data_IF_735041290711
#
_entry.id   IF_735041290711
#
_cell.length_a   1.000
_cell.length_b   1.000
_cell.length_c   1.000
_cell.angle_alpha   90.00
_cell.angle_beta   90.00
_cell.angle_gamma   90.00
#
_symmetry.space_group_name_H-M   'P 1'
#
loop_
_entity.id
_entity.type
_entity.pdbx_description
1 polymer ?
#
# COMPACT_ATOMS: atom_id res chain seq x y z
N UNK A 1 5.73 36.18 0.53
CA UNK A 1 4.74 35.26 1.20
C UNK A 1 4.74 33.54 1.59
N UNK A 2 5.18 33.16 0.51
CA UNK A 2 4.77 31.56 -0.08
C UNK A 2 6.29 30.90 0.94
N UNK A 3 7.23 31.15 1.08
CA UNK A 3 8.13 30.49 1.92
C UNK A 3 7.68 30.13 3.91
N UNK A 4 7.14 31.41 4.09
CA UNK A 4 6.37 31.57 5.40
C UNK A 4 5.98 30.34 5.29
N UNK A 5 4.96 30.26 4.19
CA UNK A 5 3.39 28.84 4.13
C UNK A 5 4.13 28.11 4.24
N UNK A 6 5.47 27.46 3.64
CA UNK A 6 6.12 26.40 3.62
C UNK A 6 6.54 26.15 4.68
N UNK A 7 7.40 27.24 5.83
CA UNK A 7 7.60 27.06 7.53
C UNK A 7 5.95 26.78 8.00
N UNK A 8 5.03 27.46 8.31
CA UNK A 8 3.82 27.19 8.86
C UNK A 8 3.44 25.75 8.16
N UNK A 9 3.27 25.20 6.89
CA UNK A 9 3.07 24.21 6.91
C UNK A 9 3.59 22.68 7.24
N UNK A 10 5.30 22.57 7.51
CA UNK A 10 6.51 22.14 7.70
C UNK A 10 5.71 22.05 9.56
N UNK A 11 5.68 23.12 10.06
CA UNK A 11 5.18 23.18 11.69
C UNK A 11 3.91 22.30 11.76
N UNK A 12 2.71 22.69 10.57
CA UNK A 12 1.73 21.31 10.93
C UNK A 12 1.98 19.84 11.26
N UNK A 13 2.33 19.87 9.90
CA UNK A 13 2.81 18.42 9.44
C UNK A 13 3.98 17.68 10.81
N UNK A 14 4.64 18.52 11.42
CA UNK A 14 5.63 17.95 12.19
C UNK A 14 4.74 17.74 13.58
N UNK A 15 4.05 18.70 13.98
CA UNK A 15 2.96 18.24 14.71
C UNK A 15 2.33 17.35 15.06
N UNK A 16 1.91 17.36 13.72
CA UNK A 16 0.74 15.75 13.27
C UNK A 16 1.39 14.68 13.29
N UNK A 17 3.08 14.56 12.88
CA UNK A 17 4.03 13.28 12.74
C UNK A 17 3.99 12.75 13.96
N UNK A 18 4.80 13.77 14.81
CA UNK A 18 5.17 13.46 16.01
C UNK A 18 4.16 12.63 17.29
N UNK A 19 3.08 13.39 16.77
CA UNK A 19 1.85 13.23 18.26
C UNK A 19 1.07 11.45 17.30
N UNK A 20 1.02 11.39 16.10
CA UNK A 20 0.15 10.52 15.38
C UNK A 20 0.92 9.37 14.52
N UNK A 21 1.98 9.59 14.17
CA UNK A 21 2.98 8.30 13.22
C UNK A 21 4.60 9.26 13.79
N UNK A 22 5.06 8.92 15.03
CA UNK A 22 6.30 9.21 15.34
C UNK A 22 7.44 8.57 14.49
N UNK A 23 7.19 6.78 14.00
CA UNK A 23 8.34 6.45 13.15
C UNK A 23 8.34 7.29 11.97
N UNK A 24 7.56 7.58 11.51
CA UNK A 24 7.65 8.21 10.03
C UNK A 24 8.15 9.57 10.43
N UNK A 25 7.94 9.98 11.49
CA UNK A 25 8.45 11.55 11.85
C UNK A 25 9.91 11.17 12.03
N UNK A 26 10.65 10.09 12.59
CA UNK A 26 12.09 9.85 13.13
C UNK A 26 12.64 9.63 11.57
N UNK A 27 12.06 9.39 10.32
CA UNK A 27 12.71 9.40 8.99
C UNK A 27 13.03 10.28 7.98
N UNK A 28 12.28 11.67 8.97
CA UNK A 28 12.65 12.98 8.16
C UNK A 28 13.89 13.07 8.72
N UNK A 29 15.03 13.60 7.40
CA UNK A 29 16.10 13.79 7.60
C UNK A 29 15.94 15.58 8.76
N UNK A 30 17.58 15.27 9.30
CA UNK A 30 17.74 17.68 9.34
C UNK A 30 17.70 18.09 8.01
N UNK A 31 18.08 19.43 8.18
CA UNK A 31 18.11 20.56 7.63
C UNK A 31 18.95 20.35 6.24
N UNK A 32 19.14 20.50 5.56
CA UNK A 32 19.88 20.79 4.63
C UNK A 32 20.86 21.80 4.90
N UNK A 33 22.13 21.72 4.18
CA UNK A 33 23.24 22.93 4.19
C UNK A 33 22.82 23.89 3.11
N UNK A 34 23.07 25.19 3.43
CA UNK A 34 22.98 26.42 2.62
C UNK A 34 24.12 26.11 1.27
N UNK A 35 25.44 25.79 1.53
CA UNK A 35 26.06 24.93 0.99
C UNK A 35 25.99 23.63 -0.35
N UNK A 36 25.70 22.79 0.28
CA UNK A 36 24.69 21.34 -0.65
C UNK A 36 23.90 22.04 -1.45
N UNK A 37 22.74 23.33 -1.16
CA UNK A 37 21.58 24.02 -2.24
C UNK A 37 22.16 24.06 -3.01
N UNK A 38 23.12 25.09 -2.53
CA UNK A 38 23.79 25.88 -3.77
C UNK A 38 24.79 25.39 -4.71
N UNK A 39 25.68 24.06 -4.17
CA UNK A 39 26.03 23.26 -5.21
C UNK A 39 25.02 22.78 -6.08
N UNK A 40 24.09 22.26 -5.57
CA UNK A 40 23.21 21.63 -6.47
C UNK A 40 22.60 22.62 -7.43
N UNK A 41 22.25 23.33 -7.14
CA UNK A 41 21.95 24.76 -7.93
C UNK A 41 22.77 24.95 -9.31
N UNK A 42 24.25 25.11 -8.83
CA UNK A 42 24.87 25.22 -10.12
C UNK A 42 25.20 23.94 -10.91
N UNK A 43 25.47 22.44 -10.36
CA UNK A 43 25.25 21.38 -10.95
C UNK A 43 24.27 20.72 -11.84
N UNK A 44 22.82 21.90 -11.61
CA UNK A 44 22.32 21.17 -12.07
C UNK A 44 21.60 22.41 -13.39
N UNK A 45 22.77 23.57 -13.05
CA UNK A 45 22.60 24.61 -14.08
C UNK A 45 21.08 25.29 -14.03
N UNK A 46 20.22 25.06 -12.68
CA UNK A 46 18.99 25.98 -12.25
C UNK A 46 19.25 26.51 -11.05
N UNK A 47 17.98 27.54 -10.80
CA UNK A 47 18.21 28.22 -9.97
C UNK A 47 16.65 27.11 -8.83
N UNK A 48 16.99 27.14 -7.70
CA UNK A 48 15.64 26.31 -7.10
C UNK A 48 14.88 27.13 -6.48
N UNK A 49 13.18 27.14 -6.49
CA UNK A 49 12.38 28.16 -6.44
C UNK A 49 12.47 28.08 -4.80
N UNK A 50 12.48 29.31 -4.20
CA UNK A 50 12.30 29.87 -2.61
C UNK A 50 11.47 29.12 -1.35
N UNK A 51 10.74 28.15 -1.81
CA UNK A 51 9.58 27.39 -1.48
C UNK A 51 9.91 26.24 -1.21
N UNK A 52 11.25 25.49 -2.35
CA UNK A 52 11.70 24.18 -2.73
C UNK A 52 13.28 24.67 -1.17
N UNK A 53 14.05 25.70 -1.26
CA UNK A 53 15.32 25.87 -0.91
C UNK A 53 14.60 26.12 0.65
N UNK A 54 14.09 26.35 1.45
CA UNK A 54 13.01 26.52 2.23
C UNK A 54 12.59 25.46 3.26
N UNK A 55 12.04 24.70 2.26
CA UNK A 55 11.24 23.17 2.52
C UNK A 55 12.75 22.23 2.60
N UNK A 56 14.04 22.31 1.81
CA UNK A 56 15.08 21.46 2.02
C UNK A 56 15.41 21.69 3.49
N UNK A 57 16.11 23.38 3.93
CA UNK A 57 16.28 23.62 4.50
C UNK A 57 15.34 23.95 6.13
N UNK A 58 14.28 22.80 6.02
CA UNK A 58 13.37 22.23 7.39
C UNK A 58 13.64 20.73 7.24
N UNK A 59 13.81 20.14 5.70
CA UNK A 59 13.99 18.35 6.23
C UNK A 59 14.85 18.52 4.95
N UNK A 60 16.03 17.42 4.80
CA UNK A 60 16.72 17.20 3.63
C UNK A 60 16.25 15.50 3.49
N UNK A 61 15.11 15.87 2.56
CA UNK A 61 14.69 14.09 2.55
C UNK A 61 13.95 13.45 3.41
N UNK A 62 13.57 12.50 3.68
CA UNK A 62 13.35 11.47 4.34
C UNK A 62 14.40 10.09 4.22
N UNK A 63 14.28 9.37 5.30
CA UNK A 63 15.11 8.21 5.17
C UNK A 63 14.21 6.82 4.07
N UNK A 64 15.21 6.15 3.53
CA UNK A 64 14.29 4.98 2.66
C UNK A 64 13.61 3.89 3.49
N UNK A 65 12.88 3.11 2.88
CA UNK A 65 12.03 2.08 3.54
C UNK A 65 10.59 2.47 3.74
N UNK A 66 10.12 1.38 4.65
CA UNK A 66 8.33 0.85 4.97
C UNK A 66 8.08 1.92 5.70
N UNK A 67 9.05 2.47 6.58
CA UNK A 67 8.15 3.83 7.63
C UNK A 67 8.93 5.51 7.03
N UNK A 68 9.15 5.23 6.03
CA UNK A 68 9.95 6.52 5.10
C UNK A 68 8.52 7.58 5.14
N UNK A 69 8.41 8.75 5.29
CA UNK A 69 7.60 9.92 5.32
C UNK A 69 6.96 9.78 3.99
N UNK A 70 5.95 9.64 3.26
CA UNK A 70 5.57 9.95 1.84
C UNK A 70 4.97 10.70 1.33
N UNK A 71 4.63 11.21 0.61
CA UNK A 71 3.59 12.12 -0.05
C UNK A 71 2.33 11.68 -0.28
N UNK A 72 1.10 12.56 -0.17
CA UNK A 72 0.23 11.37 -0.32
C UNK A 72 -0.53 10.85 -2.09
N UNK A 73 0.64 10.82 -2.53
CA UNK A 73 0.77 10.30 -3.92
C UNK A 73 2.35 9.22 -4.12
N UNK A 74 2.71 8.66 -2.56
CA UNK A 74 3.22 7.81 -2.31
C UNK A 74 4.59 7.49 -2.58
N UNK A 75 4.77 9.07 -3.04
CA UNK A 75 6.05 10.08 -3.55
C UNK A 75 6.92 10.05 -1.64
N UNK A 76 8.06 9.77 -1.91
CA UNK A 76 9.50 9.71 -0.76
C UNK A 76 9.83 10.98 -0.88
N UNK A 77 10.09 11.93 0.28
CA UNK A 77 10.94 13.19 -0.19
C UNK A 77 11.78 13.22 0.24
N UNK A 78 12.58 13.94 -1.22
CA UNK A 78 14.09 13.30 -1.59
C UNK A 78 14.59 14.45 -1.22
N UNK A 79 16.29 14.29 -0.61
CA UNK A 79 16.96 14.83 -0.40
C UNK A 79 17.77 15.49 -1.30
N UNK A 80 18.61 16.90 -1.49
CA UNK A 80 19.32 17.60 -2.44
C UNK A 80 20.27 16.52 -2.98
N UNK A 81 20.61 15.73 -2.51
CA UNK A 81 21.57 14.81 -3.04
C UNK A 81 20.84 13.57 -3.87
N UNK A 82 19.78 13.42 -3.38
CA UNK A 82 18.76 12.53 -4.63
C UNK A 82 17.80 13.10 -5.30
N UNK A 83 17.56 14.69 -5.47
CA UNK A 83 17.34 15.58 -6.05
C UNK A 83 18.14 15.60 -7.44
N UNK A 84 19.44 15.63 -6.98
CA UNK A 84 20.90 15.93 -7.73
C UNK A 84 20.33 14.32 -8.88
N UNK A 85 20.78 13.85 -8.23
CA UNK A 85 20.92 11.89 -8.72
C UNK A 85 19.54 11.78 -9.82
N UNK A 86 18.52 11.67 -9.20
CA UNK A 86 17.23 11.79 -10.03
C UNK A 86 16.70 12.67 -10.97
N UNK A 87 17.11 13.78 -11.02
CA UNK A 87 16.81 14.88 -11.72
C UNK A 87 18.16 14.54 -13.37
N UNK A 88 19.30 14.24 -12.76
CA UNK A 88 20.41 13.88 -13.74
C UNK A 88 19.67 12.26 -14.82
N UNK A 89 19.94 11.60 -13.96
CA UNK A 89 19.46 10.25 -14.28
C UNK A 89 17.81 10.57 -15.50
N UNK A 90 16.98 11.75 -15.12
CA UNK A 90 15.96 12.06 -16.01
C UNK A 90 16.57 12.58 -17.60
N UNK A 91 17.83 13.68 -16.96
CA UNK A 91 17.92 13.85 -18.39
C UNK A 91 18.82 13.24 -19.62
N UNK A 92 19.15 12.32 -18.89
CA UNK A 92 20.04 11.00 -19.49
C UNK A 92 19.03 10.50 -20.20
N UNK A 93 17.99 10.42 -19.98
CA UNK A 93 17.06 9.41 -20.42
C UNK A 93 16.50 10.29 -21.58
N UNK A 94 16.24 11.60 -21.08
CA UNK A 94 15.54 12.45 -21.97
C UNK A 94 16.61 12.90 -23.53
N UNK A 95 18.10 12.72 -23.36
CA UNK A 95 18.86 12.92 -24.07
C UNK A 95 19.12 11.99 -25.15
N UNK A 96 18.72 10.80 -24.90
CA UNK A 96 18.54 9.39 -25.66
C UNK A 96 16.95 9.40 -26.85
N UNK A 97 16.67 10.04 -26.40
CA UNK A 97 15.01 10.79 -26.88
C UNK A 97 15.34 11.57 -28.00
N UNK A 98 13.96 11.74 -29.03
CA UNK A 98 13.75 12.82 -30.37
C UNK A 98 13.41 14.26 -29.73
N UNK A 99 14.02 15.26 -30.16
CA UNK A 99 13.44 16.27 -29.79
C UNK A 99 12.29 16.74 -29.23
N UNK A 100 10.76 16.39 -29.77
CA UNK A 100 9.78 16.40 -29.69
C UNK A 100 9.16 15.18 -28.89
N UNK A 101 9.38 14.30 -28.55
CA UNK A 101 9.55 13.15 -27.63
C UNK A 101 10.47 13.65 -26.02
N UNK A 102 11.46 14.31 -25.84
CA UNK A 102 11.90 14.85 -25.06
C UNK A 102 11.31 16.37 -24.66
N UNK A 103 10.87 17.12 -25.12
CA UNK A 103 9.86 18.20 -24.65
C UNK A 103 8.63 17.59 -23.92
N UNK A 104 8.10 16.60 -24.29
CA UNK A 104 6.74 15.78 -23.45
C UNK A 104 7.35 14.87 -22.11
N UNK A 105 8.70 14.33 -22.56
CA UNK A 105 8.78 13.96 -21.51
C UNK A 105 9.76 14.02 -20.08
N UNK A 106 10.75 15.13 -20.23
CA UNK A 106 11.37 15.73 -19.27
C UNK A 106 12.26 17.08 -20.00
N UNK A 107 12.22 18.18 -19.70
CA UNK A 107 12.70 19.19 -20.05
C UNK A 107 13.74 19.58 -18.94
N UNK A 108 14.86 19.80 -19.49
CA UNK A 108 16.17 20.14 -18.28
C UNK A 108 15.78 20.61 -17.31
N UNK A 109 15.00 22.29 -17.33
CA UNK A 109 14.16 22.68 -16.63
C UNK A 109 13.42 22.37 -14.90
N UNK A 110 13.42 21.20 -15.34
CA UNK A 110 12.25 20.24 -13.99
C UNK A 110 13.22 19.88 -13.24
N UNK A 111 12.86 19.77 -12.44
CA UNK A 111 13.30 19.02 -11.07
C UNK A 111 12.33 18.37 -10.19
N UNK A 112 13.06 17.14 -10.03
CA UNK A 112 12.21 15.72 -8.91
C UNK A 112 12.78 15.93 -7.84
N UNK A 113 11.19 16.14 -6.72
CA UNK A 113 11.64 16.09 -5.46
C UNK A 113 11.21 15.31 -4.43
N UNK A 114 10.19 14.20 -5.21
CA UNK A 114 9.26 13.22 -4.52
C UNK A 114 9.54 12.03 -5.45
N UNK A 115 9.93 10.77 -5.15
CA UNK A 115 10.00 9.98 -5.69
C UNK A 115 9.36 8.56 -5.41
N UNK A 116 8.34 7.71 -6.15
CA UNK A 116 7.26 6.76 -5.69
C UNK A 116 8.75 5.50 -5.94
N UNK A 117 9.89 5.72 -6.20
CA UNK A 117 11.03 4.46 -5.53
C UNK A 117 10.89 3.29 -6.19
N UNK A 118 9.83 2.85 -6.48
CA UNK A 118 9.74 1.36 -7.79
C UNK A 118 9.33 1.71 -8.90
N UNK A 119 9.13 2.78 -9.54
CA UNK A 119 9.21 3.36 -10.90
C UNK A 119 10.04 4.46 -11.15
N UNK A 120 10.75 5.29 -12.23
CA UNK A 120 11.04 6.69 -12.32
C UNK A 120 10.00 7.68 -11.88
N UNK A 121 8.89 7.05 -11.91
CA UNK A 121 7.60 8.49 -10.99
C UNK A 121 7.73 9.47 -10.06
N UNK A 122 7.30 10.07 -10.18
CA UNK A 122 7.49 11.01 -8.75
C UNK A 122 7.38 12.67 -9.39
N UNK A 123 6.81 13.69 -8.29
CA UNK A 123 6.53 14.73 -8.18
C UNK A 123 7.93 15.77 -8.92
N UNK A 124 7.29 16.64 -9.36
CA UNK A 124 8.55 17.65 -9.98
C UNK A 124 8.20 18.86 -9.74
N UNK A 125 9.24 19.69 -9.56
CA UNK A 125 8.81 21.08 -9.62
C UNK A 125 9.71 22.15 -10.94
N UNK A 126 8.73 22.75 -11.37
CA UNK A 126 9.35 23.99 -12.57
C UNK A 126 9.99 25.00 -12.09
N UNK A 127 11.82 24.76 -12.75
CA UNK A 127 12.57 25.70 -12.53
C UNK A 127 12.85 26.40 -14.09
N UNK A 128 11.71 26.80 -14.70
CA UNK A 128 12.01 28.04 -15.79
C UNK A 128 11.56 28.98 -15.18
N UNK A 129 13.00 29.60 -15.18
CA UNK A 129 12.63 31.44 -14.73
C UNK A 129 12.24 32.23 -15.52
N UNK A 130 11.06 33.13 -15.04
CA UNK A 130 10.71 34.29 -15.87
C UNK A 130 9.40 33.52 -16.54
N UNK A 131 9.04 32.29 -16.46
CA UNK A 131 7.76 31.64 -16.31
C UNK A 131 6.30 32.23 -15.26
N UNK A 132 5.32 31.99 -15.41
CA UNK A 132 4.40 31.98 -14.44
C UNK A 132 4.49 30.96 -13.95
N UNK A 133 4.33 29.81 -14.55
CA UNK A 133 5.27 28.67 -13.68
C UNK A 133 6.30 28.28 -13.06
N UNK A 134 7.04 28.61 -12.83
CA UNK A 134 8.23 28.75 -12.20
C UNK A 134 8.01 28.58 -10.74
N UNK A 135 8.24 27.13 -10.17
CA UNK A 135 7.76 26.94 -8.98
C UNK A 135 6.23 25.93 -8.63
N UNK A 136 5.67 25.92 -9.95
CA UNK A 136 4.39 24.70 -9.38
C UNK A 136 4.73 23.28 -9.91
N UNK A 137 3.96 22.71 -8.84
CA UNK A 137 4.35 21.43 -8.57
C UNK A 137 3.10 20.45 -9.91
N UNK A 138 4.20 19.71 -10.52
CA UNK A 138 3.97 18.73 -11.24
C UNK A 138 3.74 17.20 -10.75
N UNK A 139 4.01 16.38 -11.80
CA UNK A 139 4.26 15.01 -11.49
C UNK A 139 4.76 14.29 -12.86
N UNK A 140 6.10 13.56 -12.96
CA UNK A 140 6.45 12.87 -13.75
C UNK A 140 5.49 11.29 -13.65
N UNK A 141 5.34 11.27 -14.60
CA UNK A 141 4.99 9.47 -14.88
C UNK A 141 5.84 8.79 -15.80
N UNK A 142 6.49 7.53 -15.79
CA UNK A 142 7.23 6.72 -16.94
C UNK A 142 6.65 6.56 -18.14
N UNK A 143 5.27 6.28 -18.10
CA UNK A 143 4.25 6.08 -19.40
C UNK A 143 3.76 7.61 -20.14
N UNK A 144 3.62 8.56 -19.39
CA UNK A 144 3.03 9.92 -19.69
C UNK A 144 3.81 10.62 -20.02
N UNK A 145 4.68 11.59 -19.48
CA UNK A 145 5.82 12.17 -18.87
C UNK A 145 5.77 12.93 -17.88
N UNK A 146 5.80 14.56 -18.33
CA UNK A 146 5.74 15.24 -17.57
C UNK A 146 4.40 16.34 -17.75
N UNK A 147 3.41 16.18 -16.10
CA UNK A 147 2.70 17.21 -16.20
C UNK A 147 2.58 18.29 -15.14
N UNK A 148 2.12 18.90 -15.16
CA UNK A 148 1.53 19.80 -14.21
C UNK A 148 0.05 20.62 -13.26
N UNK A 149 0.13 21.20 -12.56
CA UNK A 149 -1.14 21.61 -11.66
C UNK A 149 -1.69 21.09 -10.75
N UNK A 150 -0.98 20.46 -9.55
CA UNK A 150 -0.94 19.78 -8.65
C UNK A 150 -1.22 20.88 -7.45
N UNK A 151 -0.33 22.08 -7.73
CA UNK A 151 -0.42 23.07 -6.78
C UNK A 151 0.84 24.47 -7.54
N UNK A 152 0.46 25.46 -7.35
CA UNK A 152 0.75 26.70 -8.16
C UNK A 152 2.44 26.94 -7.44
N UNK A 153 2.33 26.30 -5.83
CA UNK A 153 3.22 26.21 -5.19
C UNK A 153 4.22 25.06 -4.53
N UNK A 154 5.31 24.89 -4.42
CA UNK A 154 5.30 24.22 -2.72
C UNK A 154 4.59 24.63 -1.52
N UNK A 155 4.84 25.83 -1.59
CA UNK A 155 4.03 26.05 0.25
C UNK A 155 2.10 25.89 -0.40
N UNK A 156 2.09 26.03 -1.35
CA UNK A 156 0.42 25.86 -1.51
C UNK A 156 0.29 24.29 -1.11
N UNK A 157 1.52 22.82 -2.27
CA UNK A 157 1.02 21.78 -1.72
C UNK A 157 1.30 21.13 -0.69
N UNK A 158 1.98 21.56 0.17
CA UNK A 158 2.24 21.75 1.36
C UNK A 158 1.24 21.92 2.80
N UNK A 159 0.63 23.11 2.64
CA UNK A 159 -0.48 23.39 3.02
C UNK A 159 -1.59 22.21 2.87
N UNK A 160 -2.00 21.92 1.58
CA UNK A 160 -3.25 20.96 1.63
C UNK A 160 -2.49 20.09 2.29
N UNK A 161 -1.32 19.32 2.09
CA UNK A 161 -0.93 18.30 2.68
C UNK A 161 -1.20 18.08 4.27
N UNK A 162 -0.85 19.52 4.64
CA UNK A 162 -0.75 19.45 6.29
C UNK A 162 -2.67 19.85 6.87
N UNK A 163 -3.66 20.29 5.48
CA UNK A 163 -4.73 19.74 6.11
C UNK A 163 -4.94 18.79 5.57
N UNK A 164 -4.67 17.65 4.66
CA UNK A 164 -5.38 16.36 5.00
C UNK A 164 -4.88 15.54 6.06
N UNK A 165 -3.62 15.69 6.44
CA UNK A 165 -3.30 15.31 7.81
C UNK A 165 -3.94 15.16 8.82
N UNK A 166 -4.53 17.04 9.26
CA UNK A 166 -5.27 17.26 10.24
C UNK A 166 -6.45 16.62 10.60
N UNK A 167 -7.50 16.40 8.98
CA UNK A 167 -8.33 15.89 8.30
C UNK A 167 -8.52 14.08 9.23
N UNK A 168 -7.41 13.36 9.22
CA UNK A 168 -7.44 12.18 9.18
C UNK A 168 -7.58 11.19 8.56
N UNK A 169 -8.55 10.20 8.84
CA UNK A 169 -9.09 9.35 7.99
C UNK A 169 -9.72 9.85 6.65
N UNK A 170 -10.34 11.02 7.09
CA UNK A 170 -11.64 12.23 6.24
C UNK A 170 -10.83 12.28 4.94
N UNK A 171 -9.47 12.71 5.21
CA UNK A 171 -7.92 13.36 4.21
C UNK A 171 -6.92 12.09 3.55
N UNK A 172 -7.09 10.48 4.07
CA UNK A 172 -6.83 9.63 3.66
C UNK A 172 -5.76 9.42 4.19
N UNK A 173 -5.70 10.14 5.28
CA UNK A 173 -4.58 9.80 6.46
C UNK A 173 -4.49 8.78 7.38
N UNK A 174 -3.99 7.36 7.75
CA UNK A 174 -4.29 6.57 8.32
C UNK A 174 -2.96 6.04 9.00
N UNK A 175 -3.11 5.95 10.33
CA UNK A 175 -1.99 5.52 11.22
C UNK A 175 -1.72 4.23 11.57
N UNK A 176 -0.48 3.19 11.52
CA UNK A 176 -0.84 1.87 12.41
C UNK A 176 0.91 1.99 13.13
N UNK A 177 0.73 1.70 13.91
CA UNK A 177 2.36 1.14 14.68
C UNK A 177 3.16 2.80 14.93
N UNK A 178 2.55 3.81 14.76
CA UNK A 178 3.10 5.14 14.91
C UNK A 178 4.00 5.46 13.23
N UNK A 179 3.42 4.53 12.25
CA UNK A 179 3.60 4.97 11.02
C UNK A 179 2.44 5.41 10.40
N UNK A 180 2.91 6.61 8.96
CA UNK A 180 1.92 7.06 8.33
C UNK A 180 1.47 6.00 7.04
N UNK A 181 -0.14 5.79 6.77
CA UNK A 181 -0.31 5.10 5.40
C UNK A 181 -1.48 6.06 4.60
N UNK A 182 -1.44 6.56 3.32
CA UNK A 182 -2.49 7.11 2.60
C UNK A 182 -3.33 5.92 2.28
N UNK A 183 -4.29 5.51 2.36
CA UNK A 183 -5.46 4.98 2.26
C UNK A 183 -6.62 5.12 2.34
N UNK A 184 -7.26 4.90 0.93
CA UNK A 184 -8.76 5.33 0.84
C UNK A 184 -9.60 4.21 0.72
N UNK A 185 -10.68 4.30 1.94
CA UNK A 185 -11.87 3.53 1.45
C UNK A 185 -12.45 3.27 0.20
N UNK A 186 -12.74 2.17 -0.36
CA UNK A 186 -13.42 2.56 -1.74
C UNK A 186 -14.99 2.12 -0.98
N UNK A 187 -15.99 3.26 -1.84
CA UNK A 187 -17.44 2.88 -1.35
C UNK A 187 -17.29 1.74 -2.54
N UNK A 188 -17.95 0.58 -1.78
CA UNK A 188 -18.73 -0.31 -2.71
C UNK A 188 -20.14 -0.13 -3.57
N UNK A 189 -19.89 -0.30 -4.69
CA UNK A 189 -21.15 -0.35 -5.33
C UNK A 189 -22.22 -0.82 -4.48
N UNK A 190 -23.19 -0.46 -4.70
CA UNK A 190 -24.91 -0.80 -4.11
C UNK A 190 -24.88 -2.15 -4.11
N UNK A 191 -25.40 -3.09 -2.74
CA UNK A 191 -25.41 -4.19 -2.88
C UNK A 191 -26.49 -4.93 -3.59
N UNK A 192 -26.03 -6.40 -4.33
CA UNK A 192 -27.30 -6.56 -5.49
C UNK A 192 -27.05 -8.02 -5.09
N UNK A 193 -27.93 -8.72 -5.21
CA UNK A 193 -28.84 -10.72 -5.01
C UNK A 193 -28.99 -10.40 -3.85
N UNK A 194 -30.22 -11.19 -3.73
CA UNK A 194 -30.98 -11.63 -2.46
C UNK A 194 -30.64 -12.59 -1.65
N UNK A 195 -30.64 -12.58 -0.48
CA UNK A 195 -30.50 -13.87 0.61
C UNK A 195 -31.49 -14.88 0.09
N UNK A 196 -32.79 -14.76 -0.33
CA UNK A 196 -33.70 -15.26 -1.61
C UNK A 196 -33.38 -16.11 -3.09
N UNK A 197 -32.09 -15.45 -3.28
CA UNK A 197 -31.74 -15.85 -4.39
C UNK A 197 -31.56 -17.71 -4.76
N UNK A 198 -32.29 -17.75 -6.28
CA UNK A 198 -32.46 -19.28 -5.82
C UNK A 198 -30.92 -19.74 -6.71
N UNK A 199 -30.40 -20.85 -6.23
CA UNK A 199 -29.10 -21.50 -6.32
C UNK A 199 -29.55 -21.87 -7.75
N UNK A 200 -28.45 -21.96 -8.41
CA UNK A 200 -28.16 -22.55 -9.95
C UNK A 200 -28.67 -23.78 -9.69
N UNK A 201 -28.83 -24.27 -10.91
CA UNK A 201 -29.01 -25.89 -11.07
C UNK A 201 -27.82 -26.38 -11.65
N UNK A 202 -27.95 -27.62 -10.83
CA UNK A 202 -26.43 -28.54 -10.93
C UNK A 202 -25.78 -28.95 -12.36
N UNK A 203 -26.75 -28.62 -13.46
CA UNK A 203 -27.07 -29.15 -14.93
C UNK A 203 -26.28 -27.28 -15.74
N UNK A 204 -26.52 -26.38 -14.94
CA UNK A 204 -25.75 -25.11 -15.33
C UNK A 204 -24.59 -24.59 -15.59
N UNK A 205 -23.89 -24.71 -17.38
CA UNK A 205 -22.74 -24.05 -17.14
C UNK A 205 -22.25 -23.27 -16.37
N UNK A 206 -21.84 -23.18 -15.38
CA UNK A 206 -20.76 -22.04 -14.23
C UNK A 206 -19.28 -22.71 -14.33
N UNK A 207 -18.23 -21.52 -14.17
CA UNK A 207 -16.99 -21.75 -14.13
C UNK A 207 -17.34 -22.82 -13.09
N UNK A 208 -15.61 -24.00 -13.01
CA UNK A 208 -15.34 -24.22 -11.87
C UNK A 208 -14.55 -23.94 -11.08
N UNK A 209 -15.25 -24.15 -9.85
CA UNK A 209 -14.38 -23.65 -8.65
C UNK A 209 -12.84 -24.52 -8.34
N UNK A 210 -12.00 -23.72 -8.46
CA UNK A 210 -10.60 -24.47 -7.79
C UNK A 210 -10.80 -24.80 -6.53
N UNK A 211 -10.79 -26.18 -5.96
CA UNK A 211 -11.14 -26.65 -4.51
C UNK A 211 -9.92 -27.39 -4.16
N UNK A 212 -8.26 -26.91 -5.12
CA UNK A 212 -7.14 -27.77 -4.79
C UNK A 212 -6.37 -27.31 -3.74
N UNK A 213 -6.72 -25.88 -2.89
CA UNK A 213 -6.30 -26.12 -1.90
C UNK A 213 -6.15 -26.86 -0.64
N UNK A 214 -5.17 -26.70 -0.08
CA UNK A 214 -4.95 -27.62 1.55
C UNK A 214 -4.54 -27.00 2.76
N UNK A 215 -5.19 -27.44 3.79
CA UNK A 215 -4.95 -26.51 4.95
C UNK A 215 -2.92 -27.24 5.88
N UNK A 216 -2.71 -27.93 4.84
CA UNK A 216 -1.26 -28.00 4.91
C UNK A 216 -0.12 -27.04 3.97
N UNK A 217 -0.64 -26.60 3.08
CA UNK A 217 -0.39 -25.70 2.00
C UNK A 217 0.90 -24.66 2.60
N UNK A 218 1.86 -24.91 2.27
CA UNK A 218 2.86 -23.71 2.52
C UNK A 218 2.98 -22.63 1.78
N UNK A 219 2.64 -21.49 2.57
CA UNK A 219 2.83 -19.83 2.07
C UNK A 219 4.23 -19.79 2.04
N UNK A 220 4.28 -19.32 1.06
CA UNK A 220 5.66 -18.60 -0.25
C UNK A 220 5.68 -17.25 1.47
N UNK A 221 7.02 -16.50 1.90
CA UNK A 221 6.95 -15.52 2.64
C UNK A 221 6.68 -14.04 2.11
N UNK A 222 6.69 -14.38 1.09
CA UNK A 222 6.44 -13.24 -0.31
C UNK A 222 5.27 -12.62 -0.25
N UNK A 223 4.11 -13.46 0.69
CA UNK A 223 3.23 -12.81 0.55
C UNK A 223 2.93 -12.03 2.27
N UNK A 224 4.00 -12.62 3.00
CA UNK A 224 3.89 -11.73 4.44
C UNK A 224 4.83 -10.66 4.71
N UNK A 225 5.77 -10.94 3.74
CA UNK A 225 6.92 -9.53 3.70
C UNK A 225 6.20 -7.97 3.57
N UNK A 226 5.22 -8.17 2.78
CA UNK A 226 4.77 -7.30 2.78
C UNK A 226 3.54 -7.03 3.30
N UNK A 227 3.52 -7.59 4.09
CA UNK A 227 2.57 -7.08 5.90
C UNK A 227 3.14 -6.61 6.70
N UNK A 228 4.65 -6.28 6.47
CA UNK A 228 5.28 -5.51 7.43
C UNK A 228 5.53 -6.44 9.09
N UNK A 229 4.89 -5.62 9.93
CA UNK A 229 4.89 -6.08 11.27
C UNK A 229 4.24 -7.14 11.86
N UNK A 230 2.96 -7.16 10.83
CA UNK A 230 1.70 -7.94 10.93
C UNK A 230 2.24 -9.41 10.60
N UNK A 231 2.55 -9.43 9.44
CA UNK A 231 3.15 -10.14 8.69
C UNK A 231 4.50 -11.05 9.19
N UNK A 232 5.46 -10.83 10.39
CA UNK A 232 6.03 -11.21 11.42
C UNK A 232 4.88 -11.78 12.18
N UNK A 233 4.50 -11.00 12.70
CA UNK A 233 3.22 -11.80 13.94
C UNK A 233 3.13 -13.13 13.50
N UNK A 234 2.33 -13.23 11.69
CA UNK A 234 1.36 -14.09 11.58
C UNK A 234 2.66 -15.25 11.50
N UNK A 235 4.30 -14.80 11.10
CA UNK A 235 4.80 -15.94 11.34
C UNK A 235 5.26 -16.80 12.60
N UNK A 236 5.31 -16.07 13.40
CA UNK A 236 5.40 -16.49 14.90
C UNK A 236 4.95 -16.57 15.61
N UNK A 237 3.32 -16.58 15.75
CA UNK A 237 2.34 -16.91 16.47
C UNK A 237 2.03 -18.07 16.41
N UNK A 238 1.49 -18.56 17.39
CA UNK A 238 1.11 -20.39 17.24
C UNK A 238 -0.13 -20.61 16.03
N UNK A 239 0.31 -21.27 15.30
CA UNK A 239 -0.77 -21.73 14.07
C UNK A 239 -2.56 -21.47 14.27
N UNK A 240 -2.28 -22.00 15.98
CA UNK A 240 -3.71 -21.93 16.20
C UNK A 240 -4.80 -20.92 16.28
N UNK A 241 -3.82 -19.54 17.02
CA UNK A 241 -4.46 -18.21 16.94
C UNK A 241 -4.34 -18.02 15.64
N UNK A 242 -3.11 -18.17 14.85
CA UNK A 242 -3.62 -17.68 13.47
C UNK A 242 -4.78 -18.29 12.97
N UNK A 243 -4.83 -19.30 13.35
CA UNK A 243 -6.74 -19.87 12.73
C UNK A 243 -7.85 -19.31 12.88
N UNK A 244 -7.53 -18.89 14.34
CA UNK A 244 -8.70 -18.04 15.06
C UNK A 244 -9.19 -16.79 14.09
N UNK A 245 -7.81 -16.14 13.83
CA UNK A 245 -7.79 -14.59 13.18
C UNK A 245 -8.42 -15.09 11.99
N UNK A 246 -7.94 -15.82 11.03
CA UNK A 246 -8.27 -16.09 9.42
C UNK A 246 -9.42 -16.25 9.83
N UNK A 247 -10.27 -17.46 10.53
CA UNK A 247 -11.95 -17.19 10.38
C UNK A 247 -12.33 -16.04 10.46
N UNK A 248 -12.17 -14.60 11.88
CA UNK A 248 -12.54 -13.87 11.92
C UNK A 248 -12.95 -12.93 10.77
N UNK A 249 -10.91 -13.00 9.97
CA UNK A 249 -11.03 -12.52 9.09
C UNK A 249 -11.58 -12.12 7.43
N UNK A 250 -11.91 -13.85 7.48
CA UNK A 250 -13.22 -14.41 6.56
C UNK A 250 -14.29 -14.43 6.66
N UNK A 251 -14.75 -14.31 7.54
CA UNK A 251 -16.18 -13.79 8.33
C UNK A 251 -16.44 -12.37 7.92
N UNK A 252 -15.18 -11.12 8.24
CA UNK A 252 -15.20 -9.91 7.67
C UNK A 252 -15.43 -9.35 6.20
N UNK A 253 -14.49 -10.42 5.61
CA UNK A 253 -14.58 -10.10 4.12
C UNK A 253 -16.07 -10.48 3.85
N UNK A 254 -16.42 -11.77 4.28
CA UNK A 254 -18.23 -12.10 3.62
C UNK A 254 -18.93 -11.05 4.22
N UNK A 255 -19.14 -10.52 5.38
CA UNK A 255 -19.71 -9.10 5.31
C UNK A 255 -19.91 -7.98 4.77
N UNK A 256 -18.40 -7.37 4.62
CA UNK A 256 -17.89 -6.39 3.54
C UNK A 256 -18.31 -6.36 2.52
N UNK A 257 -18.30 -7.61 1.79
CA UNK A 257 -18.45 -7.82 0.38
C UNK A 257 -19.94 -8.07 0.36
N UNK A 258 -20.77 -8.68 1.21
CA UNK A 258 -22.34 -8.82 1.42
C UNK A 258 -22.44 -10.46 0.57
N UNK A 259 -21.36 -11.45 0.85
CA UNK A 259 -21.79 -12.63 0.27
C UNK A 259 -21.87 -13.67 1.87
N UNK A 260 -22.07 -12.67 2.84
CA UNK A 260 -22.32 -13.22 4.27
C UNK A 260 -24.23 -13.23 3.90
N UNK A 261 -24.70 -12.49 3.43
CA UNK A 261 -26.50 -12.50 3.74
C UNK A 261 -26.72 -13.71 2.68
N UNK A 262 -25.98 -15.24 2.19
CA UNK A 262 -26.06 -15.61 1.19
C UNK A 262 -26.02 -17.08 2.64
N UNK A 263 -27.30 -17.91 2.54
CA UNK A 263 -27.33 -18.82 3.94
C UNK A 263 -26.44 -19.73 3.23
N UNK A 264 -26.04 -20.43 2.68
CA UNK A 264 -24.89 -21.18 2.22
C UNK A 264 -23.58 -20.99 2.90
N UNK A 265 -23.06 -19.57 2.55
CA UNK A 265 -22.09 -19.07 2.79
C UNK A 265 -22.09 -18.66 4.62
N UNK A 266 -23.34 -18.47 5.28
CA UNK A 266 -22.91 -17.93 7.00
C UNK A 266 -23.12 -19.38 7.22
N UNK A 267 -23.72 -20.43 7.21
CA UNK A 267 -24.10 -21.25 7.54
C UNK A 267 -22.36 -21.82 7.75
N UNK A 268 -21.61 -22.12 6.72
CA UNK A 268 -20.32 -22.68 6.98
C UNK A 268 -19.50 -21.56 7.80
N UNK A 269 -19.07 -20.57 7.32
CA UNK A 269 -18.51 -19.23 8.22
C UNK A 269 -19.28 -19.66 9.88
N UNK A 270 -20.29 -19.99 10.46
CA UNK A 270 -20.84 -20.42 11.92
C UNK A 270 -20.40 -21.53 12.12
N UNK A 271 -20.57 -22.63 11.49
CA UNK A 271 -19.43 -24.16 11.62
C UNK A 271 -17.91 -23.57 11.59
N UNK A 272 -17.27 -22.94 10.86
CA UNK A 272 -16.14 -22.61 11.47
C UNK A 272 -15.44 -22.03 12.48
N UNK A 273 -16.42 -20.57 12.70
CA UNK A 273 -16.54 -20.18 14.50
C UNK A 273 -16.62 -20.85 15.62
N UNK A 274 -17.25 -22.25 15.18
CA UNK A 274 -17.68 -23.17 16.54
C UNK A 274 -16.04 -23.93 16.46
N UNK A 275 -15.18 -24.16 15.74
CA UNK A 275 -14.35 -24.31 15.26
C UNK A 275 -14.74 -26.11 14.08
N UNK A 276 -15.61 -26.08 13.62
CA UNK A 276 -15.95 -27.06 12.85
C UNK A 276 -15.04 -26.86 11.74
N UNK A 277 -14.52 -28.24 11.43
CA UNK A 277 -14.07 -28.33 9.52
C UNK A 277 -15.05 -28.84 8.65
N UNK A 278 -15.45 -27.82 8.27
CA UNK A 278 -16.79 -28.34 6.93
C UNK A 278 -15.80 -29.16 5.89
N UNK A 279 -16.69 -30.38 5.65
CA UNK A 279 -16.36 -31.35 4.35
C UNK A 279 -16.03 -30.16 3.27
N UNK A 280 -14.93 -31.01 2.42
CA UNK A 280 -14.63 -30.12 1.39
C UNK A 280 -16.02 -30.85 0.10
N UNK A 281 -16.64 -29.41 -0.60
CA UNK A 281 -17.99 -29.56 -1.25
C UNK A 281 -17.00 -30.11 -2.33
N UNK A 282 -18.11 -30.96 -3.31
CA UNK A 282 -18.29 -31.39 -4.89
C UNK A 282 -18.69 -29.57 -5.58
N UNK A 283 -18.65 -29.58 -6.53
CA UNK A 283 -18.85 -29.19 -7.89
C UNK A 283 -20.56 -28.57 -7.82
N UNK A 284 -21.46 -29.58 -7.43
CA UNK A 284 -22.71 -29.87 -6.85
C UNK A 284 -23.08 -29.04 -5.77
N UNK A 285 -22.37 -28.96 -5.01
CA UNK A 285 -22.55 -28.82 -3.42
C UNK A 285 -23.46 -27.24 -3.45
N UNK A 286 -24.18 -26.82 -3.06
CA UNK A 286 -25.06 -25.87 -2.41
C UNK A 286 -24.14 -24.47 -2.41
N UNK A 287 -22.98 -24.43 -1.59
CA UNK A 287 -21.81 -24.00 -1.17
C UNK A 287 -21.24 -23.09 -2.46
N UNK A 288 -20.78 -24.51 -3.19
CA UNK A 288 -20.04 -24.08 -4.51
C UNK A 288 -20.44 -23.60 -5.92
N UNK A 289 -22.29 -24.19 -5.94
CA UNK A 289 -23.08 -23.45 -6.65
C UNK A 289 -23.07 -22.18 -6.27
N UNK A 290 -23.91 -21.30 -5.33
CA UNK A 290 -23.96 -20.42 -4.94
C UNK A 290 -22.47 -19.68 -5.31
N UNK A 291 -20.99 -19.85 -4.73
CA UNK A 291 -19.87 -18.98 -5.20
C UNK A 291 -19.64 -19.05 -6.26
N UNK A 292 -20.00 -19.90 -7.64
CA UNK A 292 -19.39 -19.91 -8.98
C UNK A 292 -20.89 -19.00 -9.47
N UNK A 293 -21.97 -19.17 -9.01
CA UNK A 293 -22.69 -17.72 -9.56
C UNK A 293 -22.18 -16.58 -9.35
N UNK A 294 -21.78 -16.19 -8.10
CA UNK A 294 -21.86 -14.81 -7.54
C UNK A 294 -20.46 -14.70 -8.63
N UNK A 295 -19.15 -15.22 -8.48
CA UNK A 295 -18.53 -15.14 -9.53
C UNK A 295 -18.95 -14.55 -11.08
N UNK A 296 -19.54 -15.40 -11.37
CA UNK A 296 -20.11 -14.78 -12.76
C UNK A 296 -21.25 -13.66 -12.98
N UNK A 297 -21.76 -13.60 -11.99
CA UNK A 297 -22.26 -12.10 -11.55
C UNK A 297 -21.94 -11.64 -11.32
N UNK A 298 -20.62 -11.15 -10.41
CA UNK A 298 -19.57 -10.50 -10.24
C UNK A 298 -18.78 -9.56 -11.63
N UNK A 299 -18.51 -10.95 -12.62
CA UNK A 299 -18.06 -10.45 -13.41
C UNK A 299 -18.69 -9.40 -14.61
N UNK A 300 -19.77 -9.83 -14.89
CA UNK A 300 -21.18 -9.26 -15.56
C UNK A 300 -21.37 -7.88 -14.96
N UNK A 301 -21.19 -7.45 -13.91
CA UNK A 301 -21.09 -6.77 -13.42
C UNK A 301 -19.78 -5.61 -12.72
N UNK A 302 -18.37 -6.09 -13.36
CA UNK A 302 -17.39 -5.82 -13.13
C UNK A 302 -17.23 -5.49 -11.89
N UNK A 303 -18.04 -6.01 -10.95
CA UNK A 303 -17.75 -6.50 -9.51
C UNK A 303 -16.18 -7.51 -9.02
N UNK A 304 -15.38 -6.44 -9.00
CA UNK A 304 -14.03 -7.37 -9.02
C UNK A 304 -13.96 -8.13 -7.37
N UNK A 305 -13.66 -6.90 -6.41
CA UNK A 305 -14.00 -7.59 -5.32
C UNK A 305 -14.94 -8.77 -4.49
N UNK A 306 -15.99 -8.45 -5.36
CA UNK A 306 -16.82 -9.50 -4.52
C UNK A 306 -16.89 -10.53 -5.39
N UNK A 307 -15.78 -10.84 -6.66
CA UNK A 307 -15.56 -11.99 -7.25
C UNK A 307 -14.16 -12.64 -6.88
N UNK A 308 -12.98 -12.02 -6.47
CA UNK A 308 -12.51 -12.23 -5.47
C UNK A 308 -12.59 -13.02 -4.34
N UNK A 309 -13.52 -12.49 -3.18
CA UNK A 309 -13.94 -12.80 -2.23
C UNK A 309 -14.68 -13.86 -2.61
N UNK A 310 -15.79 -13.89 -3.26
CA UNK A 310 -16.07 -15.58 -3.59
C UNK A 310 -14.60 -16.53 -4.18
N UNK A 311 -13.81 -16.22 -5.20
CA UNK A 311 -12.50 -17.04 -5.30
C UNK A 311 -12.39 -17.76 -4.17
N UNK A 312 -11.79 -16.40 -3.13
CA UNK A 312 -10.90 -16.61 -2.02
C UNK A 312 -11.78 -16.90 -1.00
N UNK A 313 -12.82 -17.44 -0.57
CA UNK A 313 -13.61 -18.09 0.02
C UNK A 313 -13.21 -19.33 0.39
N UNK A 314 -12.87 -19.91 -0.75
CA UNK A 314 -12.52 -21.74 -0.40
C UNK A 314 -11.44 -21.52 -0.23
N UNK A 315 -10.44 -21.23 -0.28
CA UNK A 315 -9.11 -20.86 0.24
C UNK A 315 -8.87 -20.29 2.20
N UNK A 316 -10.35 -19.76 2.35
CA UNK A 316 -10.16 -19.35 3.51
C UNK A 316 -10.80 -20.70 4.49
N UNK A 317 -11.73 -21.46 3.80
CA UNK A 317 -12.65 -22.13 4.61
C UNK A 317 -11.81 -23.68 4.38
N UNK A 318 -10.78 -23.94 3.36
CA UNK A 318 -10.76 -25.36 3.13
C UNK A 318 -8.98 -25.14 3.12
N UNK A 319 -7.79 -24.25 2.66
CA UNK A 319 -6.91 -23.58 3.09
C UNK A 319 -6.04 -23.87 4.38
N UNK A 320 -4.52 -22.97 3.82
CA UNK A 320 -3.81 -22.83 5.22
C UNK A 320 -4.21 -21.90 5.65
N UNK A 321 -4.27 -21.33 6.78
CA UNK A 321 -4.90 -20.13 7.56
C UNK A 321 -3.61 -19.05 7.26
N UNK A 322 -2.86 -19.20 7.04
CA UNK A 322 -1.83 -17.80 7.00
C UNK A 322 -2.17 -17.43 5.45
N UNK A 323 -2.31 -18.72 4.53
CA UNK A 323 -3.20 -18.07 3.41
C UNK A 323 -4.36 -17.30 3.18
N UNK A 324 -5.58 -17.81 4.16
CA UNK A 324 -6.58 -17.34 4.23
C UNK A 324 -6.79 -15.74 4.75
N UNK A 325 -5.75 -15.77 5.80
CA UNK A 325 -5.28 -14.42 6.25
C UNK A 325 -4.85 -13.19 5.24
N UNK A 326 -3.71 -13.46 4.71
CA UNK A 326 -3.37 -12.93 3.50
C UNK A 326 -4.33 -12.45 2.29
N UNK A 327 -5.26 -13.30 1.52
CA UNK A 327 -5.73 -13.14 1.05
C UNK A 327 -7.11 -12.62 1.35
N UNK A 328 -7.81 -12.43 2.94
CA UNK A 328 -8.39 -11.95 3.42
C UNK A 328 -7.76 -10.43 3.51
N UNK A 329 -6.57 -9.90 3.82
CA UNK A 329 -5.86 -8.44 3.94
C UNK A 329 -6.40 -7.80 2.81
N UNK A 330 -5.62 -8.53 1.73
CA UNK A 330 -5.16 -8.21 0.49
C UNK A 330 -7.01 -7.55 -0.32
N UNK A 331 -7.97 -8.39 0.27
CA UNK A 331 -9.33 -7.70 0.07
C UNK A 331 -10.14 -6.72 0.64
N UNK A 332 -9.35 -6.81 2.46
CA UNK A 332 -10.12 -5.75 3.15
C UNK A 332 -9.10 -4.15 2.89
N UNK A 333 -7.62 -4.42 2.76
CA UNK A 333 -7.57 -3.50 2.34
C UNK A 333 -7.84 -2.47 1.47
N UNK A 334 -8.62 -2.97 0.53
CA UNK A 334 -9.65 -2.08 0.04
C UNK A 334 -10.77 -1.75 -0.02
N UNK A 335 -11.04 -2.12 0.96
CA UNK A 335 -12.45 -2.18 1.50
C UNK A 335 -12.58 -0.92 2.69
N UNK A 336 -11.82 -1.40 3.48
CA UNK A 336 -11.26 -0.46 4.90
C UNK A 336 -10.08 -0.73 5.59
N UNK A 337 -9.89 0.99 5.71
CA UNK A 337 -8.45 1.24 6.47
C UNK A 337 -8.24 0.78 7.81
N UNK A 338 -9.68 0.59 8.32
CA UNK A 338 -9.68 -0.76 9.90
C UNK A 338 -8.52 -1.84 9.87
N UNK A 339 -8.63 -2.46 8.69
CA UNK A 339 -7.74 -3.88 8.40
C UNK A 339 -6.68 -4.26 9.14
N UNK A 340 -5.81 -3.42 9.31
CA UNK A 340 -4.54 -3.80 10.45
C UNK A 340 -5.08 -3.65 11.51
N UNK A 341 -5.61 -2.61 11.93
CA UNK A 341 -6.01 -2.95 13.47
C UNK A 341 -6.92 -4.13 14.34
N UNK A 342 -7.94 -4.22 12.89
CA UNK A 342 -9.07 -5.30 13.21
C UNK A 342 -8.02 -6.52 12.93
N UNK A 343 -6.97 -6.83 12.31
CA UNK A 343 -6.03 -7.99 12.11
C UNK A 343 -5.26 -8.22 13.55
N UNK A 344 -4.69 -6.65 13.66
CA UNK A 344 -3.93 -7.14 15.02
C UNK A 344 -4.77 -7.43 16.37
N UNK A 345 -5.94 -6.78 16.52
CA UNK A 345 -7.05 -7.29 17.34
C UNK A 345 -7.29 -8.86 17.52
N UNK A 346 -7.42 -9.28 16.03
CA UNK A 346 -7.73 -10.63 15.55
C UNK A 346 -6.79 -11.94 16.70
N UNK A 347 -5.54 -11.22 16.10
CA UNK A 347 -4.43 -11.78 16.32
C UNK A 347 -3.90 -11.59 18.14
N UNK A 348 -5.09 -11.06 18.63
CA UNK A 348 -4.88 -11.33 20.23
C UNK A 348 -4.22 -9.87 20.88
N UNK A 349 -4.04 -8.61 19.60
CA UNK A 349 -3.00 -7.43 20.29
C UNK A 349 -1.34 -8.05 21.04
N UNK A 350 -0.80 -8.85 20.12
CA UNK A 350 0.37 -8.56 20.59
C UNK A 350 1.39 -7.68 20.99
N UNK A 351 2.53 -7.54 21.22
CA UNK A 351 3.69 -6.67 21.11
C UNK A 351 3.73 -6.05 19.63
N UNK A 352 3.58 -5.24 19.29
CA UNK A 352 3.96 -4.87 17.60
C UNK A 352 5.65 -5.22 17.68
N UNK A 353 6.23 -6.61 16.23
CA UNK A 353 8.35 -6.43 16.50
C UNK A 353 8.30 -5.25 15.44
N UNK A 354 9.43 -4.78 15.21
CA UNK A 354 9.88 -4.27 14.19
C UNK A 354 9.66 -4.87 12.88
N UNK A 355 9.98 -4.41 12.07
CA UNK A 355 9.72 -4.67 10.62
C UNK A 355 10.59 -5.70 10.08
N UNK A 356 9.96 -6.86 9.81
CA UNK A 356 10.92 -8.30 9.35
C UNK A 356 12.34 -7.69 8.36
N UNK A 357 13.41 -8.11 8.44
CA UNK A 357 14.59 -7.92 7.70
C UNK A 357 14.83 -9.17 7.03
N UNK A 358 15.66 -9.22 6.47
CA UNK A 358 16.05 -10.67 5.56
C UNK A 358 16.82 -11.44 6.15
N UNK A 359 17.53 -10.93 7.84
CA UNK A 359 18.11 -11.80 8.92
C UNK A 359 16.54 -12.67 9.48
N UNK A 360 15.46 -12.04 9.83
CA UNK A 360 14.33 -12.48 10.61
C UNK A 360 13.82 -13.67 9.44
N UNK A 361 13.67 -13.33 8.18
CA UNK A 361 13.24 -14.14 7.52
C UNK A 361 13.79 -15.80 7.41
N UNK A 362 15.53 -15.21 7.04
CA UNK A 362 16.36 -16.35 6.95
C UNK A 362 16.35 -17.17 8.37
N UNK A 363 16.38 -17.06 9.68
CA UNK A 363 16.33 -17.43 10.82
C UNK A 363 14.70 -17.87 11.32
N UNK A 364 13.82 -18.03 10.51
CA UNK A 364 12.63 -18.05 11.01
C UNK A 364 12.10 -19.67 11.31
N UNK A 365 12.09 -19.73 12.00
CA UNK A 365 11.52 -21.80 12.18
C UNK A 365 9.80 -22.08 11.82
N UNK A 366 9.24 -21.58 11.21
CA UNK A 366 7.74 -22.22 10.92
C UNK A 366 7.32 -23.42 9.53
N UNK A 367 7.23 -24.22 9.61
CA UNK A 367 7.21 -25.27 8.88
C UNK A 367 5.84 -25.15 8.18
N UNK A 368 5.23 -24.04 7.99
CA UNK A 368 4.01 -23.53 7.39
C UNK A 368 4.27 -22.45 6.24
N UNK A 369 5.40 -22.14 6.49
CA UNK A 369 5.96 -20.63 5.76
C UNK A 369 7.37 -20.84 4.79
N UNK A 370 7.08 -20.75 3.66
CA UNK A 370 8.68 -20.82 2.87
C UNK A 370 9.26 -19.71 2.87
N UNK A 371 10.70 -20.12 3.75
CA UNK A 371 11.81 -18.94 3.60
C UNK A 371 12.85 -19.31 3.47
N UNK A 372 12.74 -20.54 2.54
CA UNK A 372 14.02 -21.00 2.18
C UNK A 372 15.07 -19.49 1.15
N UNK A 373 13.81 -18.88 0.21
CA UNK A 373 15.55 -17.74 -0.11
C UNK A 373 15.97 -17.28 0.43
N UNK A 374 15.65 -16.82 1.85
CA UNK A 374 16.19 -15.59 2.36
C UNK A 374 16.92 -16.35 3.48
N UNK A 375 16.96 -17.62 3.63
CA UNK A 375 17.66 -18.76 4.65
C UNK A 375 18.97 -19.16 3.49
N UNK A 376 19.10 -19.37 2.35
CA UNK A 376 19.87 -18.85 1.57
C UNK A 376 20.96 -18.24 1.28
N UNK A 377 19.87 -16.88 1.25
CA UNK A 377 20.94 -15.56 1.25
C UNK A 377 21.87 -15.55 2.61
N UNK A 378 21.02 -15.37 3.74
CA UNK A 378 21.75 -15.38 5.31
C UNK A 378 22.89 -16.32 5.21
N UNK A 379 22.87 -17.57 5.02
CA UNK A 379 23.86 -18.29 4.89
C UNK A 379 25.35 -17.63 4.25
N UNK A 380 24.33 -17.11 3.16
CA UNK A 380 25.88 -16.69 2.54
C UNK A 380 26.52 -15.12 2.64
N UNK A 381 26.01 -14.69 3.50
CA UNK A 381 26.31 -13.42 4.41
C UNK A 381 27.15 -13.55 5.55
N UNK A 382 26.85 -14.69 6.15
CA UNK A 382 27.64 -15.47 7.57
C UNK A 382 29.03 -16.15 7.10
N UNK A 383 29.38 -16.30 5.97
CA UNK A 383 30.13 -17.58 5.53
C UNK A 383 31.36 -16.50 4.96
#
# INVERSE_FOLDING_TARGET
MTENLVLDSWDRIDEWLRHNAPRTFATLGPPAGQEEIAAAEEELGVTFPADLVASLLRHNGAMDGAEAFRFSTDDRLLSVSEIVRDTRWMRDIAADLDEEEAEYYWIDAYLKFGSYGVTSDGLTIDCRRGQDSYGAIGRFFDETGTDFGRAASLGAYLAELADRLEHGRDGGAVTFNGRLYWEWARSLEPDWGSADDRLPRPDEELPELDLSCSPTDVLHVGFLDGLDELGALLAVLPREQVAQAARKQLRRVAVETGLNKYPEVRTVLDALDRGEAPPRPDQADPLALRLRSVIVRANTRRDDHRRWAAEKMVHGIWGSPYRSVCESTSIRGHLTVDWRTDLHADLGNPPLPPIPDDRFWGTLRNPAIDSSWHAAQYAQDQG
#
